data_IF_782220413906
#
_entry.id   IF_782220413906
#
_cell.length_a   1.000
_cell.length_b   1.000
_cell.length_c   1.000
_cell.angle_alpha   90.00
_cell.angle_beta   90.00
_cell.angle_gamma   90.00
#
_symmetry.space_group_name_H-M   'P 1'
#
loop_
_entity.id
_entity.type
_entity.pdbx_description
1 polymer ?
#
# COMPACT_ATOMS: atom_id res chain seq x y z
N UNK A 1 -5.38 9.97 11.77
CA UNK A 1 -6.32 10.11 11.05
C UNK A 1 -5.52 10.77 9.67
N UNK A 2 -6.66 11.29 8.76
CA UNK A 2 -5.79 11.44 7.57
C UNK A 2 -6.94 12.61 6.29
N UNK A 3 -5.99 13.92 5.91
CA UNK A 3 -6.70 14.07 5.05
C UNK A 3 -6.84 13.37 3.30
N UNK A 4 -7.74 13.81 3.33
CA UNK A 4 -7.90 12.86 1.51
C UNK A 4 -8.32 13.64 0.77
N UNK A 5 -7.73 14.14 -0.84
CA UNK A 5 -8.13 14.81 -1.76
C UNK A 5 -8.16 14.55 -2.89
N UNK A 6 -8.52 14.09 -3.58
CA UNK A 6 -8.92 13.69 -5.06
C UNK A 6 -9.71 14.68 -5.90
N UNK A 7 -9.04 15.16 -7.38
CA UNK A 7 -9.16 15.32 -8.95
C UNK A 7 -9.45 14.42 -9.60
N UNK A 8 -10.20 14.51 -9.99
CA UNK A 8 -10.87 13.49 -11.40
C UNK A 8 -11.46 14.65 -12.42
N UNK A 9 -10.73 14.28 -13.42
CA UNK A 9 -11.52 15.14 -15.14
C UNK A 9 -11.74 13.98 -15.61
N UNK A 10 -12.68 13.81 -16.40
CA UNK A 10 -13.51 13.05 -17.29
C UNK A 10 -13.74 13.63 -19.01
N UNK A 11 -12.80 13.39 -19.59
CA UNK A 11 -12.86 13.68 -21.01
C UNK A 11 -13.79 12.54 -21.47
N UNK A 12 -13.73 13.01 -22.73
CA UNK A 12 -15.00 12.20 -23.92
C UNK A 12 -14.99 10.67 -23.96
N UNK A 13 -13.23 10.21 -23.53
CA UNK A 13 -12.89 8.93 -24.30
C UNK A 13 -12.08 7.93 -23.19
N UNK A 14 -11.43 9.02 -21.87
CA UNK A 14 -10.52 8.42 -21.25
C UNK A 14 -10.77 9.67 -19.87
N UNK A 15 -10.86 9.17 -18.28
CA UNK A 15 -10.44 9.98 -17.42
C UNK A 15 -9.12 9.58 -16.49
N UNK A 16 -8.90 11.00 -16.29
CA UNK A 16 -7.48 10.87 -15.08
C UNK A 16 -8.10 11.37 -14.36
N UNK A 17 -7.36 10.56 -13.05
CA UNK A 17 -7.37 11.29 -11.62
C UNK A 17 -6.06 10.93 -10.65
N UNK A 18 -5.70 12.66 -9.69
CA UNK A 18 -5.17 12.43 -9.13
C UNK A 18 -5.63 12.85 -7.65
N UNK A 19 -4.59 11.89 -6.95
CA UNK A 19 -5.17 11.91 -5.21
C UNK A 19 -4.39 11.90 -4.24
N UNK A 20 -4.79 12.57 -3.18
CA UNK A 20 -3.29 13.03 -2.34
C UNK A 20 -4.14 12.37 -0.85
N UNK A 21 -3.34 11.61 -0.23
CA UNK A 21 -3.22 11.03 1.53
C UNK A 21 -2.41 11.62 2.64
N UNK A 22 -2.87 12.55 3.19
CA UNK A 22 -1.71 12.61 4.34
C UNK A 22 -2.13 12.29 5.53
N UNK A 23 -1.38 11.53 6.12
CA UNK A 23 -1.59 10.70 7.54
C UNK A 23 -1.11 11.89 8.49
N UNK A 24 -1.68 11.81 9.77
CA UNK A 24 -2.00 12.53 11.30
C UNK A 24 -2.24 11.52 12.01
N UNK A 25 -1.75 11.47 13.27
CA UNK A 25 -2.01 10.37 14.57
C UNK A 25 -2.72 11.72 15.42
N UNK A 26 -1.95 13.11 15.45
CA UNK A 26 -2.92 14.21 16.71
C UNK A 26 -2.78 15.61 15.95
N UNK A 27 -3.39 16.53 16.46
CA UNK A 27 -4.05 17.63 16.42
C UNK A 27 -2.82 18.32 15.82
N UNK A 28 -1.70 18.13 16.43
CA UNK A 28 -0.13 19.20 15.66
C UNK A 28 -0.21 19.10 14.61
N UNK A 29 -0.55 17.73 13.74
CA UNK A 29 -0.38 17.43 12.25
C UNK A 29 -1.30 18.16 11.58
N UNK A 30 -2.19 18.79 12.41
CA UNK A 30 -3.29 18.94 11.59
C UNK A 30 -2.97 20.46 10.81
N UNK A 31 -2.31 21.57 10.82
CA UNK A 31 -1.61 22.09 9.87
C UNK A 31 -0.25 21.82 8.92
N UNK A 32 -0.09 22.28 8.00
CA UNK A 32 1.09 22.09 7.32
C UNK A 32 2.70 22.41 7.71
N UNK A 33 2.70 23.06 9.52
CA UNK A 33 3.41 23.73 9.90
C UNK A 33 5.02 22.71 9.49
N UNK A 34 4.95 21.53 9.91
CA UNK A 34 5.90 20.21 9.94
C UNK A 34 6.32 19.65 8.46
N UNK A 35 5.31 20.14 7.42
CA UNK A 35 5.50 19.53 6.17
C UNK A 35 4.90 18.59 5.70
N UNK A 36 5.03 18.63 4.57
CA UNK A 36 4.46 17.52 3.77
C UNK A 36 5.20 16.25 2.95
N UNK A 37 6.09 15.82 4.36
CA UNK A 37 6.73 14.76 4.24
C UNK A 37 6.04 13.41 3.73
N UNK A 38 5.45 12.95 5.15
CA UNK A 38 4.76 11.58 4.36
C UNK A 38 3.46 12.17 4.19
N UNK A 39 3.11 11.45 2.82
CA UNK A 39 1.78 11.01 2.08
C UNK A 39 1.84 9.49 1.62
N UNK A 40 0.48 9.80 0.78
CA UNK A 40 0.08 8.69 -0.26
C UNK A 40 0.02 10.22 -1.97
N UNK A 41 0.46 9.86 -2.31
CA UNK A 41 0.35 10.38 -3.95
C UNK A 41 -0.18 9.37 -5.07
N UNK A 42 -1.09 9.64 -5.58
CA UNK A 42 -1.38 8.92 -6.34
C UNK A 42 -2.19 9.53 -7.94
N UNK A 43 -1.45 8.71 -9.27
CA UNK A 43 -2.16 9.41 -10.31
C UNK A 43 -3.09 8.01 -11.13
N UNK A 44 -3.87 8.02 -11.47
CA UNK A 44 -4.93 7.01 -11.86
C UNK A 44 -5.42 7.59 -13.56
N UNK A 45 -5.10 6.60 -14.54
CA UNK A 45 -5.75 7.31 -15.71
C UNK A 45 -6.61 5.72 -16.51
N UNK A 46 -7.74 6.29 -16.63
CA UNK A 46 -8.47 4.94 -17.39
C UNK A 46 -8.31 5.06 -18.82
N UNK A 47 -8.64 4.34 -19.94
CA UNK A 47 -7.97 4.97 -21.22
C UNK A 47 -9.42 4.29 -22.05
N UNK A 48 -9.50 4.70 -23.35
CA UNK A 48 -10.12 4.85 -24.48
C UNK A 48 -10.26 2.99 -24.71
N UNK A 49 -11.31 2.26 -24.52
CA UNK A 49 -11.48 1.19 -24.72
C UNK A 49 -10.50 0.65 -25.73
N UNK A 50 -9.79 -0.42 -25.63
CA UNK A 50 -8.70 -0.95 -26.24
C UNK A 50 -8.33 -2.27 -26.02
N UNK A 51 -7.30 -2.54 -27.07
CA UNK A 51 -7.09 -4.56 -26.19
C UNK A 51 -6.12 -5.33 -25.41
N UNK A 52 -5.01 -3.58 -25.33
CA UNK A 52 -4.18 -3.81 -24.40
C UNK A 52 -4.23 -3.46 -22.98
N UNK A 53 -4.52 -2.05 -23.24
CA UNK A 53 -4.36 -1.33 -21.55
C UNK A 53 -5.51 -0.62 -21.43
N UNK A 54 -6.47 -1.20 -20.24
CA UNK A 54 -7.79 -0.29 -20.36
C UNK A 54 -7.41 0.36 -19.07
N UNK A 55 -6.82 0.61 -17.56
CA UNK A 55 -5.82 1.52 -17.24
C UNK A 55 -4.83 1.39 -16.65
N UNK A 56 -3.88 1.97 -16.00
CA UNK A 56 -2.95 2.35 -15.09
C UNK A 56 -2.98 2.92 -13.84
N UNK A 57 -2.14 2.93 -12.77
CA UNK A 57 -2.14 3.39 -12.04
C UNK A 57 -0.46 3.39 -11.33
N UNK A 58 -0.20 4.80 -11.01
CA UNK A 58 0.94 4.76 -10.12
C UNK A 58 0.85 5.61 -8.84
N UNK A 59 1.44 5.05 -7.81
CA UNK A 59 1.24 5.68 -6.65
C UNK A 59 2.68 5.48 -5.57
N UNK A 60 2.43 6.84 -4.87
CA UNK A 60 4.18 6.75 -3.74
C UNK A 60 3.37 7.38 -2.63
N UNK A 61 3.94 6.34 -1.62
CA UNK A 61 3.76 6.42 -0.27
C UNK A 61 4.85 6.91 0.41
N UNK A 62 5.12 7.67 1.47
CA UNK A 62 6.16 8.25 2.50
C UNK A 62 5.22 7.94 3.88
N UNK A 63 5.58 6.98 4.72
CA UNK A 63 5.57 7.27 5.97
C UNK A 63 6.87 7.44 6.70
N UNK A 64 7.99 7.95 6.48
CA UNK A 64 9.23 7.72 6.66
C UNK A 64 9.55 8.59 7.95
N UNK A 65 8.81 10.23 7.20
CA UNK A 65 9.68 11.11 8.26
C UNK A 65 8.73 11.17 9.76
N UNK A 66 7.53 10.70 9.32
CA UNK A 66 6.33 10.35 11.19
C UNK A 66 6.62 11.94 11.24
N UNK A 67 5.98 12.83 10.38
CA UNK A 67 6.14 14.21 11.15
C UNK A 67 5.26 14.52 11.55
N UNK A 68 5.55 15.60 12.89
CA UNK A 68 4.94 15.70 14.15
C UNK A 68 5.24 17.05 14.68
N UNK A 69 5.34 17.53 15.88
CA UNK A 69 5.79 17.91 16.69
C UNK A 69 7.07 17.65 17.63
N UNK A 70 8.55 18.99 17.60
CA UNK A 70 9.44 18.21 17.80
C UNK A 70 9.33 18.69 19.32
N UNK A 71 9.25 17.85 20.43
CA UNK A 71 9.33 18.42 21.98
C UNK A 71 11.07 18.90 22.29
N UNK A 72 12.31 18.56 21.99
CA UNK A 72 13.38 18.44 22.04
C UNK A 72 14.20 19.21 21.25
N UNK A 73 14.85 19.89 21.56
CA UNK A 73 16.16 20.09 20.59
C UNK A 73 17.37 19.30 20.61
N UNK A 74 18.00 18.92 20.35
CA UNK A 74 19.34 18.43 19.68
C UNK A 74 20.30 18.75 21.04
N UNK A 75 20.46 17.89 21.96
CA UNK A 75 21.54 18.34 22.94
C UNK A 75 22.50 17.16 22.99
N UNK A 76 23.67 17.51 23.70
CA UNK A 76 24.91 16.90 23.08
C UNK A 76 24.45 15.29 23.71
N UNK A 77 23.62 15.15 24.89
CA UNK A 77 23.43 13.59 25.33
C UNK A 77 22.41 13.31 24.49
N UNK A 78 21.37 14.02 23.59
CA UNK A 78 20.42 13.36 22.94
C UNK A 78 20.50 14.36 21.29
N UNK A 79 21.46 13.17 20.27
CA UNK A 79 21.67 14.46 19.48
C UNK A 79 20.62 14.15 18.29
N UNK A 80 19.81 13.22 18.25
CA UNK A 80 18.72 13.10 17.47
C UNK A 80 17.70 13.99 17.92
N UNK A 81 16.84 14.44 17.07
CA UNK A 81 15.42 14.81 17.56
C UNK A 81 14.60 13.61 17.67
N UNK A 82 15.09 12.78 18.42
CA UNK A 82 14.01 11.50 18.32
C UNK A 82 12.25 11.72 19.23
N UNK A 83 11.93 12.76 19.50
CA UNK A 83 10.82 13.14 20.33
C UNK A 83 9.64 14.21 19.50
N UNK A 84 8.35 13.77 20.01
CA UNK A 84 7.75 14.70 19.16
C UNK A 84 7.13 14.05 17.80
N UNK A 85 8.06 13.32 17.61
CA UNK A 85 7.32 12.18 16.01
C UNK A 85 6.08 11.50 16.12
N UNK A 86 5.23 11.76 15.23
CA UNK A 86 4.29 10.77 15.39
C UNK A 86 4.28 9.62 14.84
N UNK A 87 4.15 8.30 15.54
CA UNK A 87 4.60 7.01 15.47
C UNK A 87 3.46 6.03 14.75
N UNK A 88 3.38 6.44 13.50
CA UNK A 88 2.02 6.15 12.99
C UNK A 88 1.66 4.15 13.39
N UNK A 89 0.47 3.68 13.60
CA UNK A 89 0.32 2.29 13.91
C UNK A 89 0.65 2.04 15.04
N UNK A 90 2.01 2.72 15.77
CA UNK A 90 2.70 2.01 17.24
C UNK A 90 2.35 3.09 18.40
N UNK A 91 2.10 2.37 19.41
CA UNK A 91 1.96 3.33 20.95
C UNK A 91 2.50 2.76 21.60
N UNK A 92 3.69 3.58 22.61
CA UNK A 92 3.74 3.06 23.95
C UNK A 92 3.49 2.12 24.76
N UNK A 93 2.21 2.43 24.98
CA UNK A 93 1.14 2.35 26.02
C UNK A 93 0.13 1.03 25.79
N UNK A 94 0.10 0.95 24.14
CA UNK A 94 -1.01 0.15 23.75
C UNK A 94 -0.38 -0.95 22.38
N UNK A 95 -0.64 -1.71 21.99
CA UNK A 95 -0.20 -2.77 20.61
C UNK A 95 -0.77 -2.14 18.85
N UNK A 96 -0.69 -0.69 19.57
CA UNK A 96 -1.09 0.03 18.19
C UNK A 96 -2.44 -0.48 17.15
N UNK A 97 -2.70 0.01 15.88
CA UNK A 97 -3.04 -0.64 15.02
C UNK A 97 -3.18 -1.73 14.31
N UNK A 98 -3.43 -2.92 15.13
CA UNK A 98 -4.19 -4.21 14.43
C UNK A 98 -4.79 -5.09 15.77
N UNK A 99 -4.92 -6.40 15.02
CA UNK A 99 -6.10 -7.03 15.59
C UNK A 99 -5.78 -8.45 15.23
N UNK A 100 -5.08 -9.17 16.94
CA UNK A 100 -4.26 -10.11 17.04
C UNK A 100 -3.16 -10.39 16.05
N UNK A 101 -2.66 -9.60 16.20
CA UNK A 101 -1.11 -9.33 15.20
C UNK A 101 -1.64 -8.79 13.84
N UNK A 102 -2.48 -8.65 12.84
CA UNK A 102 -2.85 -8.49 12.00
C UNK A 102 -2.83 -6.88 11.93
N UNK A 103 -2.14 -6.26 11.00
CA UNK A 103 -1.98 -4.72 10.72
C UNK A 103 -3.19 -4.26 10.09
N UNK A 104 -4.27 -3.22 10.39
CA UNK A 104 -5.32 -2.95 10.22
C UNK A 104 -4.56 -1.33 9.17
N UNK A 105 -4.95 -1.11 8.28
CA UNK A 105 -4.61 0.20 7.65
C UNK A 105 -4.04 -0.38 5.79
N UNK A 106 -2.98 0.14 5.93
CA UNK A 106 -2.34 -0.03 5.01
C UNK A 106 -1.33 -1.50 4.64
N UNK A 107 -1.40 -2.04 3.81
CA UNK A 107 -1.04 -3.51 3.36
C UNK A 107 0.54 -3.25 3.32
N UNK A 108 1.48 -1.95 3.09
CA UNK A 108 2.87 -2.37 3.16
C UNK A 108 3.70 -2.34 4.81
N UNK A 109 2.33 -1.54 5.90
CA UNK A 109 2.99 -1.77 6.70
C UNK A 109 3.04 -3.15 7.41
N UNK A 110 4.23 -3.72 8.05
CA UNK A 110 4.57 -4.68 8.44
C UNK A 110 3.87 -5.31 9.37
N UNK A 111 2.95 -6.59 9.50
CA UNK A 111 2.39 -6.97 10.53
C UNK A 111 2.94 -7.29 11.39
N UNK A 112 2.82 -7.47 13.10
CA UNK A 112 3.34 -7.96 13.94
C UNK A 112 3.43 -9.70 13.87
N UNK A 113 2.17 -9.94 13.62
CA UNK A 113 2.34 -11.96 13.31
C UNK A 113 3.57 -12.14 12.53
N UNK A 114 4.21 -11.32 12.25
CA UNK A 114 5.55 -11.96 11.24
C UNK A 114 6.98 -11.30 11.92
N UNK A 115 6.71 -10.89 13.10
CA UNK A 115 7.79 -11.53 13.69
C UNK A 115 8.45 -12.76 14.83
N UNK A 116 9.64 -12.38 14.39
CA UNK A 116 10.23 -13.58 14.73
C UNK A 116 10.47 -14.55 16.59
N UNK A 117 9.99 -13.23 16.93
CA UNK A 117 10.14 -13.12 18.29
C UNK A 117 8.31 -13.41 19.34
N UNK A 118 7.87 -13.83 18.16
CA UNK A 118 6.12 -13.42 19.10
C UNK A 118 5.73 -12.13 19.20
N UNK A 119 6.61 -11.40 19.48
CA UNK A 119 5.60 -10.34 20.02
C UNK A 119 5.19 -9.62 19.46
N UNK A 120 3.94 -8.85 20.00
CA UNK A 120 2.91 -8.55 19.14
C UNK A 120 3.73 -6.87 18.98
N UNK A 121 4.34 -6.41 18.41
CA UNK A 121 4.17 -5.02 18.34
C UNK A 121 4.74 -4.65 16.44
N UNK A 122 4.90 -3.32 16.31
CA UNK A 122 4.73 -2.81 15.03
C UNK A 122 6.79 -2.88 15.39
N UNK A 123 7.33 -3.11 13.73
CA UNK A 123 8.89 -3.28 14.24
C UNK A 123 9.24 -2.34 12.69
N UNK A 124 8.42 -2.25 11.82
CA UNK A 124 8.44 -1.00 10.82
C UNK A 124 7.15 -0.79 10.25
N UNK A 125 7.03 0.63 10.58
CA UNK A 125 5.80 1.53 9.72
C UNK A 125 6.71 3.17 9.48
N UNK A 126 7.64 2.76 9.34
CA UNK A 126 8.53 3.70 8.42
C UNK A 126 8.81 3.36 6.93
N UNK A 127 7.81 3.70 6.22
CA UNK A 127 8.62 3.01 4.76
C UNK A 127 8.25 4.30 3.51
N UNK A 128 8.92 4.17 2.54
CA UNK A 128 8.49 4.45 1.00
C UNK A 128 8.74 3.82 0.31
N UNK A 129 7.70 3.97 -0.62
CA UNK A 129 7.08 2.68 -1.90
C UNK A 129 6.61 3.38 -3.20
N UNK A 130 6.95 2.89 -3.84
CA UNK A 130 6.36 2.98 -5.26
C UNK A 130 5.49 1.66 -5.44
N UNK A 131 4.43 2.31 -6.32
CA UNK A 131 3.08 1.09 -6.62
C UNK A 131 2.51 1.32 -8.28
N UNK A 132 3.01 0.50 -9.21
CA UNK A 132 2.64 0.34 -10.20
C UNK A 132 1.58 -0.46 -10.54
N UNK A 133 0.09 -0.23 -10.94
CA UNK A 133 -0.98 -1.19 -11.61
C UNK A 133 -1.09 -0.86 -13.04
N UNK A 134 -1.35 -2.06 -13.69
CA UNK A 134 -1.79 -2.14 -15.34
C UNK A 134 -3.36 -2.99 -15.07
N UNK A 135 -4.04 -2.90 -15.96
CA UNK A 135 -4.67 -3.49 -16.12
C UNK A 135 -5.32 -3.73 -17.93
N UNK A 136 -5.94 -4.77 -18.63
CA UNK A 136 -6.15 -4.60 -19.71
C UNK A 136 -7.49 -5.59 -19.71
N UNK A 137 -8.13 -5.90 -21.51
CA UNK A 137 -9.09 -6.78 -21.88
C UNK A 137 -8.70 -6.97 -23.04
N UNK A 138 -7.94 -7.84 -23.40
CA UNK A 138 -7.22 -8.19 -24.80
C UNK A 138 -8.47 -8.83 -25.91
N UNK A 139 -9.25 -9.44 -25.01
CA UNK A 139 -10.69 -9.77 -25.24
C UNK A 139 -11.66 -9.93 -24.51
N UNK A 140 -13.02 -9.48 -25.24
CA UNK A 140 -14.60 -10.13 -24.19
C UNK A 140 -14.31 -11.45 -23.11
N UNK A 141 -13.71 -12.11 -23.44
CA UNK A 141 -13.11 -13.21 -22.57
C UNK A 141 -12.52 -13.36 -21.74
N UNK A 142 -11.13 -12.44 -21.94
CA UNK A 142 -10.38 -12.59 -21.51
C UNK A 142 -9.33 -10.91 -20.37
N UNK A 143 -8.97 -10.79 -19.56
CA UNK A 143 -8.75 -9.86 -18.57
C UNK A 143 -7.45 -10.43 -18.13
N UNK A 144 -6.87 -9.00 -17.88
CA UNK A 144 -5.03 -9.34 -17.08
C UNK A 144 -5.19 -8.10 -16.19
N UNK A 145 -4.07 -8.49 -15.18
CA UNK A 145 -3.57 -7.22 -13.83
C UNK A 145 -2.04 -7.45 -13.90
N UNK A 146 -1.58 -6.48 -13.37
CA UNK A 146 -0.39 -6.63 -13.02
C UNK A 146 0.17 -5.66 -12.34
N UNK A 147 0.46 -6.12 -11.15
CA UNK A 147 1.02 -4.93 -9.52
C UNK A 147 2.08 -4.95 -9.34
N UNK A 148 2.78 -3.95 -9.24
CA UNK A 148 4.42 -4.19 -8.81
C UNK A 148 4.50 -3.15 -7.72
N UNK A 149 5.38 -3.50 -7.07
CA UNK A 149 5.69 -2.37 -5.62
C UNK A 149 6.64 -2.80 -4.98
N UNK A 150 7.66 -1.71 -5.51
CA UNK A 150 9.32 -1.93 -4.75
C UNK A 150 8.92 -0.76 -2.95
N UNK A 151 9.06 -1.54 -1.86
CA UNK A 151 9.51 -0.86 -0.93
C UNK A 151 10.76 -0.53 -0.33
N UNK A 152 11.12 0.62 0.22
CA UNK A 152 12.10 0.82 1.31
C UNK A 152 11.48 0.69 2.71
N UNK A 153 12.50 0.12 3.85
CA UNK A 153 11.67 -0.06 4.93
C UNK A 153 12.77 0.46 6.09
N UNK A 154 12.85 1.53 7.16
CA UNK A 154 13.68 1.58 7.97
C UNK A 154 13.47 1.43 9.54
N UNK A 155 12.65 0.41 9.97
CA UNK A 155 11.97 0.42 10.84
C UNK A 155 11.12 1.31 11.72
N UNK A 156 11.42 1.44 12.92
CA UNK A 156 10.97 2.53 13.38
C UNK A 156 11.51 3.47 14.03
N UNK A 157 11.43 4.61 14.73
CA UNK A 157 11.91 5.74 14.65
C UNK A 157 12.81 4.77 16.59
N UNK A 158 11.97 3.95 17.36
CA UNK A 158 12.79 3.91 18.24
C UNK A 158 13.63 2.84 18.29
N UNK A 159 13.49 1.85 17.07
CA UNK A 159 14.14 0.59 17.02
C UNK A 159 14.38 0.62 15.11
N UNK A 160 15.21 1.62 14.82
CA UNK A 160 15.44 1.82 13.25
C UNK A 160 16.27 -0.23 13.30
N UNK A 161 15.92 -0.32 11.94
CA UNK A 161 17.13 -0.86 11.00
C UNK A 161 17.87 -0.49 10.70
N UNK A 162 19.59 -1.42 11.18
CA UNK A 162 19.97 -0.80 10.62
C UNK A 162 20.87 -0.19 9.93
N UNK A 163 20.17 -1.25 8.56
CA UNK A 163 20.22 -0.57 7.28
C UNK A 163 18.87 -0.73 6.37
N UNK A 164 18.52 0.02 5.24
CA UNK A 164 17.56 0.14 4.96
C UNK A 164 17.31 -1.19 4.04
N UNK A 165 16.44 -2.15 4.11
CA UNK A 165 15.58 -3.15 3.78
C UNK A 165 15.25 -2.74 2.54
N UNK A 166 15.14 -3.66 1.74
CA UNK A 166 13.81 -3.80 0.22
C UNK A 166 13.63 -4.55 0.50
N UNK A 167 12.16 -4.57 -0.06
CA UNK A 167 11.09 -5.51 -0.49
C UNK A 167 10.20 -4.83 -1.80
N UNK A 168 10.52 -5.73 -2.67
CA UNK A 168 10.18 -6.20 -3.95
C UNK A 168 8.53 -7.17 -3.65
N UNK A 169 7.26 -6.55 -4.51
CA UNK A 169 6.40 -7.39 -4.17
C UNK A 169 5.41 -7.38 -6.32
N UNK A 170 5.38 -8.82 -7.09
CA UNK A 170 4.85 -8.59 -8.29
C UNK A 170 3.80 -9.66 -8.31
N UNK A 171 2.59 -9.08 -9.13
CA UNK A 171 1.69 -9.62 -9.07
C UNK A 171 0.90 -9.83 -10.15
N UNK A 172 0.92 -11.25 -10.96
CA UNK A 172 0.31 -11.33 -12.19
C UNK A 172 -1.10 -12.41 -11.97
N UNK A 173 -2.17 -11.35 -12.79
CA UNK A 173 -3.97 -12.02 -13.07
C UNK A 173 -4.14 -11.67 -14.12
N UNK A 174 -4.55 -13.81 -14.29
CA UNK A 174 -5.31 -13.41 -15.60
C UNK A 174 -7.26 -14.40 -15.52
N UNK A 175 -7.64 -13.43 -15.76
CA UNK A 175 -9.04 -13.66 -15.53
C UNK A 175 -9.75 -14.45 -17.16
N UNK A 176 -10.88 -15.13 -17.23
CA UNK A 176 -11.00 -15.66 -18.02
C UNK A 176 -12.61 -15.93 -17.60
N UNK A 177 -13.10 -15.61 -18.71
CA UNK A 177 -15.02 -15.74 -18.47
C UNK A 177 -15.87 -15.95 -20.19
N UNK A 178 -15.95 -17.30 -20.15
CA UNK A 178 -15.78 -18.38 -21.54
C UNK A 178 -17.59 -17.71 -22.20
N UNK A 179 -18.16 -17.04 -22.67
CA UNK A 179 -18.87 -16.95 -23.62
C UNK A 179 -19.77 -18.25 -23.84
N UNK A 180 -19.44 -18.98 -24.27
CA UNK A 180 -19.82 -20.68 -23.90
C UNK A 180 -20.64 -21.33 -22.53
N UNK A 181 -19.93 -20.97 -21.74
CA UNK A 181 -20.19 -21.45 -20.20
C UNK A 181 -21.08 -19.65 -19.35
N UNK A 182 -21.82 -19.63 -19.73
CA UNK A 182 -22.83 -18.37 -19.53
C UNK A 182 -22.80 -17.95 -17.25
N UNK A 183 -21.95 -17.51 -16.91
CA UNK A 183 -22.00 -17.21 -15.61
C UNK A 183 -20.85 -17.81 -15.15
N UNK A 184 -19.70 -18.62 -16.00
CA UNK A 184 -18.42 -19.33 -15.39
C UNK A 184 -17.76 -17.99 -15.39
N UNK A 185 -16.39 -17.75 -14.73
CA UNK A 185 -15.43 -17.54 -14.62
C UNK A 185 -14.05 -18.14 -13.85
N UNK A 186 -13.19 -18.34 -14.41
CA UNK A 186 -11.65 -18.73 -13.83
C UNK A 186 -10.48 -17.27 -13.45
N UNK A 187 -9.97 -17.19 -12.71
CA UNK A 187 -8.69 -16.55 -12.34
C UNK A 187 -7.68 -16.99 -11.48
N UNK A 188 -6.27 -16.83 -12.35
CA UNK A 188 -5.63 -17.63 -12.02
C UNK A 188 -4.59 -16.23 -11.62
N UNK A 189 -4.03 -16.41 -10.62
CA UNK A 189 -2.75 -15.09 -9.97
C UNK A 189 -1.83 -16.33 -9.23
N UNK A 190 -0.79 -15.34 -10.00
CA UNK A 190 0.74 -15.62 -9.41
C UNK A 190 1.37 -14.18 -8.99
N UNK A 191 1.66 -15.04 -7.51
CA UNK A 191 2.66 -13.36 -6.94
C UNK A 191 3.94 -13.91 -6.37
N UNK A 192 5.24 -13.38 -6.65
CA UNK A 192 6.67 -13.14 -5.92
C UNK A 192 6.93 -12.03 -5.42
N UNK A 193 7.20 -12.44 -4.40
CA UNK A 193 7.81 -11.44 -3.30
C UNK A 193 9.23 -11.69 -3.23
N UNK A 194 10.08 -10.69 -3.38
CA UNK A 194 11.90 -10.66 -2.84
C UNK A 194 12.61 -9.49 -2.63
N UNK A 195 12.98 -9.76 -1.30
CA UNK A 195 13.68 -8.96 -0.52
C UNK A 195 13.86 -9.12 1.02
N UNK A 196 14.45 -8.34 1.90
CA UNK A 196 14.97 -8.62 3.27
C UNK A 196 13.82 -8.69 4.50
N UNK A 197 12.54 -7.94 3.98
CA UNK A 197 11.77 -7.95 5.22
C UNK A 197 10.90 -9.15 5.33
N UNK A 198 10.28 -9.34 4.00
CA UNK A 198 9.41 -10.67 4.08
C UNK A 198 10.07 -12.26 3.42
N UNK A 199 11.34 -11.84 2.92
CA UNK A 199 11.92 -12.80 2.26
C UNK A 199 11.51 -13.39 1.06
N UNK A 200 12.06 -13.80 0.62
CA UNK A 200 11.45 -14.62 -1.03
C UNK A 200 10.51 -15.47 -0.83
N UNK A 201 9.42 -15.09 -1.31
CA UNK A 201 8.11 -16.13 -1.46
C UNK A 201 7.38 -16.08 -3.06
N UNK A 202 6.84 -17.36 -2.99
CA UNK A 202 6.17 -18.19 -4.40
C UNK A 202 4.51 -18.45 -3.94
N UNK A 203 3.90 -17.42 -4.62
CA UNK A 203 2.38 -17.91 -4.41
C UNK A 203 1.45 -17.81 -5.47
N UNK A 204 0.59 -19.16 -5.24
CA UNK A 204 0.06 -18.88 -6.84
C UNK A 204 -1.59 -19.19 -6.41
N UNK A 205 -2.79 -18.66 -6.51
CA UNK A 205 -4.34 -18.75 -6.45
C UNK A 205 -4.78 -19.06 -8.08
N UNK A 206 -6.13 -20.19 -7.86
CA UNK A 206 -7.18 -20.49 -8.97
C UNK A 206 -8.13 -20.41 -8.36
N UNK A 207 -8.85 -19.12 -8.66
CA UNK A 207 -10.11 -18.90 -8.35
C UNK A 207 -11.62 -19.80 -9.51
N UNK A 208 -12.07 -19.89 -8.67
CA UNK A 208 -13.38 -20.78 -9.95
C UNK A 208 -15.24 -19.84 -9.63
N UNK A 209 -15.40 -19.39 -10.14
CA UNK A 209 -17.00 -18.39 -9.76
C UNK A 209 -17.80 -18.92 -10.65
N UNK A 210 -19.17 -19.60 -10.32
CA UNK A 210 -20.06 -19.23 -10.91
C UNK A 210 -21.18 -18.71 -9.95
N UNK A 211 -21.84 -17.83 -11.26
CA UNK A 211 -23.01 -16.68 -10.96
C UNK A 211 -24.32 -17.46 -11.45
N UNK A 212 -25.40 -17.57 -10.43
CA UNK A 212 -26.40 -17.79 -11.18
C UNK A 212 -27.61 -16.31 -10.81
N UNK A 213 -27.91 -16.47 -12.27
CA UNK A 213 -29.23 -15.49 -12.38
C UNK A 213 -30.65 -16.42 -12.12
N UNK A 214 -30.84 -15.90 -10.47
CA UNK A 214 -32.41 -16.11 -10.31
C UNK A 214 -33.62 -15.27 -10.46
N UNK A 215 -33.98 -15.32 -11.61
CA UNK A 215 -34.83 -14.71 -12.24
C UNK A 215 -35.95 -14.57 -11.42
N UNK A 216 -36.76 -13.75 -10.54
CA UNK A 216 -37.64 -13.60 -10.04
C UNK A 216 -39.14 -13.80 -11.32
#
# INVERSE_FOLDING_TARGET
GSYNMALSYVFPEWKARAYFERYFEDQSMLTLQYGIYDHLLGFEVELPKNPFVNSFVLEHISTKDQSGAVYHDKTASMPDKMNGRDNYYYHLLYTGWQHWGMALGHPLITSPIYNENNVINFRNNRIMAWHFGLNGQPTDEFAYRVLLTFTENWGTYITPFDDVLKQNSYLFEVSYQPKRFIGWSATLALAYDDGEVLGNSFGGQLRLRKTFNLSR
#
